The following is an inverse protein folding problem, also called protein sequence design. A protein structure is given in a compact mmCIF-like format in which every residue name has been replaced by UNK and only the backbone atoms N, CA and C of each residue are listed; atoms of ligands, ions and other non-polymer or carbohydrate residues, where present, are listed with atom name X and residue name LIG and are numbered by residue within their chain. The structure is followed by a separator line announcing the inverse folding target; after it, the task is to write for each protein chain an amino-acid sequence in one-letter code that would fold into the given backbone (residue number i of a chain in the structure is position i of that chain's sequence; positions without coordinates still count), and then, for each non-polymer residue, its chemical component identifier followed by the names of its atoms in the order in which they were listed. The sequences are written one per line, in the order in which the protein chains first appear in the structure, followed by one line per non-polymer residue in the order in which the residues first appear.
data_IF_246460754823
#
_entry.id   IF_246460754823
#
_cell.length_a   1.000
_cell.length_b   1.000
_cell.length_c   1.000
_cell.angle_alpha   90.00
_cell.angle_beta   90.00
_cell.angle_gamma   90.00
#
_symmetry.space_group_name_H-M   'P 1'
#
loop_
_entity.id
_entity.type
_entity.pdbx_description
1 polymer ?
#
# COMPACT_ATOMS: atom_id res chain seq x y z
N UNK A 1 -2.84 -2.94 -5.88
CA UNK A 1 -2.97 -2.26 -4.34
C UNK A 1 -3.12 -3.08 -3.36
N UNK A 2 -1.95 -2.69 -2.05
CA UNK A 2 -1.25 -3.52 -0.98
C UNK A 2 -1.73 -3.20 -0.15
N UNK A 3 -2.49 -2.52 0.66
CA UNK A 3 -2.95 -2.16 1.77
C UNK A 3 -4.34 -0.91 2.01
N UNK A 4 -4.92 -1.50 2.65
CA UNK A 4 -6.63 -0.87 2.88
C UNK A 4 -6.80 -0.51 4.35
N UNK A 5 -6.79 0.44 4.94
CA UNK A 5 -7.27 1.03 5.96
C UNK A 5 -8.45 1.57 6.45
N UNK A 6 -9.56 0.81 7.20
CA UNK A 6 -10.82 0.94 7.66
C UNK A 6 -10.80 1.48 9.15
N UNK A 7 -11.95 2.06 9.99
CA UNK A 7 -12.59 2.23 11.08
C UNK A 7 -13.97 1.41 11.09
N UNK A 8 -14.65 1.79 11.89
CA UNK A 8 -15.94 1.34 12.15
C UNK A 8 -16.13 0.21 13.23
N UNK A 9 -15.03 -0.68 12.94
CA UNK A 9 -14.89 -2.21 14.56
C UNK A 9 -14.47 -1.09 15.69
N UNK A 10 -14.68 -1.05 16.49
CA UNK A 10 -14.04 -0.68 18.00
C UNK A 10 -12.79 -1.42 18.45
N UNK A 11 -11.86 -1.51 17.37
CA UNK A 11 -10.62 -2.41 18.17
C UNK A 11 -9.73 -2.68 16.85
N UNK A 12 -8.76 -3.32 16.94
CA UNK A 12 -7.61 -2.91 15.80
C UNK A 12 -7.53 -4.63 15.20
N UNK A 13 -7.60 -4.45 13.83
CA UNK A 13 -7.12 -6.06 13.38
C UNK A 13 -6.60 -6.02 12.10
N UNK A 14 -5.74 -7.12 11.63
CA UNK A 14 -4.48 -7.36 10.28
C UNK A 14 -5.42 -8.61 9.86
N UNK A 15 -5.80 -8.80 8.72
CA UNK A 15 -5.69 -9.51 7.72
C UNK A 15 -4.94 -9.52 6.38
N UNK A 16 -4.86 -10.76 6.02
CA UNK A 16 -4.10 -11.33 4.51
C UNK A 16 -4.99 -11.97 3.65
N UNK A 17 -5.23 -11.55 2.45
CA UNK A 17 -6.07 -11.98 2.08
C UNK A 17 -5.63 -11.47 0.34
N UNK A 18 -5.18 -12.65 -0.25
CA UNK A 18 -4.56 -12.60 -1.83
C UNK A 18 -3.55 -11.67 -1.99
N UNK A 19 -2.50 -11.51 -0.72
CA UNK A 19 -1.03 -10.38 -0.70
C UNK A 19 -1.52 -8.92 -0.71
N UNK A 20 -2.68 -8.88 0.36
CA UNK A 20 -2.90 -7.39 0.09
C UNK A 20 -3.72 -7.44 2.17
N UNK A 21 -2.76 -6.23 2.86
CA UNK A 21 -2.89 -6.27 4.20
C UNK A 21 -4.37 -5.22 4.29
N UNK A 22 -5.27 -6.12 5.33
CA UNK A 22 -6.44 -5.34 5.42
C UNK A 22 -6.06 -5.16 6.94
N UNK A 23 -6.39 -3.79 7.37
CA UNK A 23 -6.52 -2.82 8.58
C UNK A 23 -7.54 -2.59 8.95
N UNK A 24 -8.22 -3.17 10.24
CA UNK A 24 -9.20 -2.10 11.26
C UNK A 24 -8.47 -1.64 12.64
N UNK A 25 -8.52 -0.19 11.74
CA UNK A 25 -7.63 0.69 12.66
C UNK A 25 -8.81 1.75 13.75
N UNK A 26 -9.75 1.00 14.25
CA UNK A 26 -10.96 1.85 14.85
C UNK A 26 -11.00 2.14 16.31
N UNK A 27 -10.16 1.63 17.15
CA UNK A 27 -9.65 1.98 18.39
C UNK A 27 -9.19 3.41 19.01
N UNK A 28 -9.66 4.38 18.32
CA UNK A 28 -9.48 5.83 18.30
C UNK A 28 -10.45 6.09 19.21
N UNK A 29 -11.24 5.68 20.27
CA UNK A 29 -11.38 6.40 21.79
C UNK A 29 -12.95 5.59 22.10
N UNK A 30 -13.90 4.93 21.73
CA UNK A 30 -15.22 4.30 21.78
C UNK A 30 -14.61 2.65 22.53
N UNK A 31 -16.07 3.38 23.08
CA UNK A 31 -15.83 1.63 24.01
C UNK A 31 -15.54 0.36 22.73
N UNK A 32 -14.44 0.04 23.41
CA UNK A 32 -13.87 -0.85 22.55
C UNK A 32 -14.60 -2.15 22.15
N UNK A 33 -14.86 -3.32 21.30
CA UNK A 33 -15.41 -4.13 20.66
C UNK A 33 -14.32 -5.53 21.28
N UNK A 34 -15.09 -6.76 21.67
CA UNK A 34 -14.49 -8.11 21.39
C UNK A 34 -13.72 -8.48 20.43
N UNK A 35 -12.49 -8.83 20.32
CA UNK A 35 -12.38 -9.09 19.04
C UNK A 35 -11.97 -10.83 18.58
N UNK A 36 -12.12 -11.20 17.25
CA UNK A 36 -12.35 -12.75 16.92
C UNK A 36 -11.15 -12.95 16.27
N UNK A 37 -11.06 -14.49 15.65
CA UNK A 37 -10.29 -14.62 14.79
C UNK A 37 -10.70 -15.84 13.29
N UNK A 38 -10.07 -15.62 12.51
CA UNK A 38 -10.55 -16.87 11.29
C UNK A 38 -9.48 -16.71 10.12
N UNK A 39 -9.66 -17.32 9.23
CA UNK A 39 -8.71 -18.21 8.15
C UNK A 39 -7.56 -16.86 8.06
N UNK A 40 -7.75 -15.66 7.45
CA UNK A 40 -7.38 -14.35 7.03
C UNK A 40 -6.75 -13.88 8.26
N UNK A 41 -6.93 -14.08 9.54
CA UNK A 41 -6.57 -12.99 10.90
C UNK A 41 -5.12 -13.29 10.71
N UNK A 42 -4.41 -12.32 10.22
CA UNK A 42 -2.89 -12.31 10.91
C UNK A 42 -2.85 -11.68 12.42
N UNK A 43 -3.68 -10.66 12.76
CA UNK A 43 -3.38 -10.22 14.19
C UNK A 43 -4.60 -9.41 14.66
N UNK A 44 -5.01 -9.61 15.86
CA UNK A 44 -6.64 -8.60 16.30
C UNK A 44 -6.20 -8.27 17.65
N UNK A 45 -6.66 -7.36 18.09
CA UNK A 45 -6.83 -6.53 19.60
C UNK A 45 -7.70 -6.04 20.08
N UNK A 46 -8.58 -6.35 21.09
CA UNK A 46 -9.56 -5.33 21.78
C UNK A 46 -8.75 -4.04 22.18
N UNK A 47 -8.14 -3.03 21.82
CA UNK A 47 -7.13 -1.97 22.50
C UNK A 47 -7.61 -0.76 21.56
N UNK A 48 -7.67 0.19 22.57
CA UNK A 48 -7.54 1.68 22.34
C UNK A 48 -5.61 1.69 21.63
N UNK A 49 -5.95 2.58 20.43
CA UNK A 49 -4.76 2.58 19.56
C UNK A 49 -4.73 3.98 18.50
N UNK A 50 -3.48 3.93 18.01
CA UNK A 50 -3.54 4.82 16.38
C UNK A 50 -2.18 3.88 15.72
N UNK A 51 -2.18 3.95 14.43
CA UNK A 51 -1.58 3.38 13.29
C UNK A 51 -0.60 4.33 13.26
N UNK A 52 0.58 4.00 13.16
CA UNK A 52 1.91 5.01 12.66
C UNK A 52 2.44 3.92 11.34
N UNK A 53 2.08 4.71 10.40
CA UNK A 53 2.80 4.22 9.08
C UNK A 53 4.08 5.43 8.72
N UNK A 54 5.13 4.78 8.35
CA UNK A 54 6.46 5.40 7.82
C UNK A 54 6.35 4.60 6.53
N UNK A 55 6.94 5.85 5.22
CA UNK A 55 7.09 5.13 4.61
C UNK A 55 9.05 5.53 4.04
N UNK A 56 9.86 4.91 3.57
CA UNK A 56 11.10 5.08 3.47
C UNK A 56 11.61 4.60 2.27
N UNK A 57 12.01 5.37 1.39
CA UNK A 57 12.08 4.87 -0.27
C UNK A 57 10.94 3.53 -0.75
N UNK A 58 11.59 1.93 -0.92
CA UNK A 58 10.37 1.08 -1.04
C UNK A 58 10.17 0.38 -0.09
N UNK A 59 10.45 0.63 1.38
CA UNK A 59 9.92 0.14 2.52
C UNK A 59 8.63 0.64 3.30
N UNK A 60 7.97 0.07 3.26
CA UNK A 60 6.23 0.67 4.36
C UNK A 60 7.01 0.04 6.12
N UNK A 61 6.51 0.89 6.81
CA UNK A 61 7.22 -0.12 7.65
C UNK A 61 5.26 0.50 8.66
N UNK A 62 4.62 -0.08 8.93
CA UNK A 62 3.38 0.20 9.66
C UNK A 62 3.28 -0.41 11.44
N UNK A 63 2.63 0.10 12.36
CA UNK A 63 2.91 -0.48 13.86
C UNK A 63 2.09 0.26 14.35
N UNK A 64 1.23 -0.61 15.39
CA UNK A 64 -0.06 0.01 16.04
C UNK A 64 0.73 0.42 17.42
N UNK A 65 -0.03 1.68 17.95
CA UNK A 65 0.51 2.42 19.11
C UNK A 65 -0.44 2.05 19.95
N UNK A 66 -0.35 2.12 21.50
CA UNK A 66 -1.34 2.04 22.50
C UNK A 66 -1.41 3.29 23.15
N UNK A 67 -2.26 4.02 24.17
CA UNK A 67 -1.92 4.64 24.69
C UNK A 67 -0.79 5.38 25.69
N UNK A 68 -0.24 3.72 26.12
CA UNK A 68 1.04 4.24 27.11
C UNK A 68 2.35 4.64 25.68
N UNK A 69 2.26 4.53 24.81
CA UNK A 69 3.52 4.36 23.86
C UNK A 69 3.55 3.25 23.68
N UNK A 70 3.13 1.87 24.65
CA UNK A 70 3.52 0.62 23.66
C UNK A 70 3.40 0.12 22.42
N UNK A 71 4.00 -0.71 21.78
CA UNK A 71 3.51 -0.52 20.15
C UNK A 71 3.13 -2.41 20.51
N UNK A 72 2.82 -2.42 19.00
CA UNK A 72 2.17 -3.57 18.78
C UNK A 72 2.43 -3.79 16.99
N UNK A 73 2.24 -5.58 16.97
CA UNK A 73 1.61 -5.35 15.52
C UNK A 73 2.65 -4.84 14.10
N UNK A 74 3.93 -4.91 14.52
CA UNK A 74 5.17 -4.37 13.93
C UNK A 74 4.65 -5.04 12.44
N UNK A 75 4.74 -4.45 11.23
CA UNK A 75 4.93 -5.14 9.92
C UNK A 75 5.66 -4.41 8.34
N UNK A 76 6.44 -4.87 7.96
CA UNK A 76 7.45 -4.31 6.90
C UNK A 76 6.31 -4.86 5.55
N UNK A 77 6.03 -3.84 4.40
CA UNK A 77 6.28 -3.73 3.00
C UNK A 77 6.95 -3.54 2.22
N UNK A 78 7.55 -4.22 1.40
CA UNK A 78 8.80 -4.42 0.61
C UNK A 78 8.05 -3.84 -0.75
N UNK A 79 8.13 -2.66 -1.41
CA UNK A 79 8.65 -2.67 -2.92
C UNK A 79 9.66 -3.12 -3.09
N UNK A 80 10.11 -4.29 -4.01
CA UNK A 80 11.48 -4.77 -4.72
C UNK A 80 11.75 -3.80 -5.75
N UNK A 81 12.52 -2.63 -5.92
CA UNK A 81 12.42 -1.92 -7.09
C UNK A 81 13.23 -2.65 -8.53
N UNK A 82 11.65 -3.17 -9.14
CA UNK A 82 12.05 -3.34 -10.78
C UNK A 82 11.87 -1.81 -11.57
N UNK A 83 12.89 -1.83 -12.45
CA UNK A 83 12.45 -0.87 -12.98
C UNK A 83 11.36 -0.92 -14.05
N UNK A 84 10.38 0.05 -14.02
CA UNK A 84 9.12 -0.18 -14.42
C UNK A 84 7.97 -1.29 -13.76
N UNK A 85 8.51 -1.56 -12.57
CA UNK A 85 7.33 -2.06 -11.60
C UNK A 85 6.70 -0.93 -10.88
N UNK A 86 5.36 -0.44 -11.28
CA UNK A 86 4.92 0.56 -10.53
C UNK A 86 3.96 0.49 -10.24
N UNK A 87 3.50 -1.00 -9.79
CA UNK A 87 2.34 -1.19 -8.48
C UNK A 87 2.88 -2.53 -7.34
N UNK A 88 4.42 -2.55 -7.92
CA UNK A 88 4.76 -2.91 -6.78
C UNK A 88 4.36 -4.59 -6.39
N UNK A 89 3.67 -4.82 -7.52
CA UNK A 89 3.67 -6.83 -7.67
C UNK A 89 4.40 -7.68 -7.62
N UNK A 90 5.93 -7.32 -8.01
CA UNK A 90 7.12 -7.78 -8.39
C UNK A 90 6.71 -8.66 -9.34
N UNK A 91 6.03 -7.83 -10.88
CA UNK A 91 6.08 -8.36 -12.07
C UNK A 91 6.24 -6.85 -13.04
N UNK A 92 6.94 -6.68 -13.49
CA UNK A 92 7.11 -5.58 -15.29
C UNK A 92 5.87 -6.40 -15.99
N UNK A 93 4.41 -5.46 -16.09
CA UNK A 93 3.69 -6.12 -16.80
C UNK A 93 2.24 -5.09 -17.59
N UNK A 94 1.03 -5.70 -17.81
CA UNK A 94 -0.06 -5.30 -18.30
C UNK A 94 -0.43 -3.82 -17.22
N UNK A 95 -0.57 -3.99 -15.95
CA UNK A 95 -0.69 -3.48 -14.96
C UNK A 95 0.04 -2.16 -14.96
N UNK A 96 1.54 -2.38 -15.12
CA UNK A 96 2.31 -1.15 -15.28
C UNK A 96 2.43 -0.39 -16.54
N UNK A 97 2.12 -0.77 -17.71
CA UNK A 97 1.52 -0.23 -18.75
C UNK A 97 0.33 0.80 -18.32
N UNK A 98 -0.68 -0.03 -17.98
CA UNK A 98 -1.58 0.64 -17.85
C UNK A 98 -1.64 1.78 -16.58
N UNK A 99 -1.18 1.48 -15.65
CA UNK A 99 -0.82 3.02 -15.18
C UNK A 99 -0.46 4.00 -15.54
N UNK A 100 0.49 4.35 -16.38
CA UNK A 100 0.78 4.88 -17.26
C UNK A 100 0.03 5.52 -18.04
N UNK A 101 -0.79 4.81 -19.10
CA UNK A 101 -1.12 4.61 -20.24
C UNK A 101 -2.83 4.87 -20.15
N UNK A 102 -3.49 4.99 -18.33
CA UNK A 102 -4.57 5.80 -17.72
C UNK A 102 -4.34 7.65 -17.88
N UNK A 103 -3.29 8.04 -18.16
CA UNK A 103 -2.71 9.27 -17.12
C UNK A 103 -2.34 9.76 -18.72
N UNK A 104 -2.04 8.92 -19.77
CA UNK A 104 -1.99 9.49 -21.27
C UNK A 104 -2.71 10.93 -22.00
N UNK A 105 -1.81 11.74 -21.80
CA UNK A 105 -2.21 13.66 -22.19
C UNK A 105 -2.70 14.22 -21.00
N UNK A 106 -3.15 13.56 -19.74
CA UNK A 106 -4.09 14.09 -18.80
C UNK A 106 -2.95 15.43 -18.19
N UNK A 107 -4.05 16.61 -17.98
CA UNK A 107 -3.55 17.32 -17.01
C UNK A 107 -3.92 17.11 -15.42
N UNK A 108 -4.13 16.12 -15.00
CA UNK A 108 -4.47 15.56 -13.72
C UNK A 108 -3.18 15.59 -12.52
N UNK A 109 -2.91 17.02 -12.36
CA UNK A 109 -1.85 16.74 -10.84
C UNK A 109 -1.17 15.16 -10.35
N UNK A 110 -1.86 14.14 -10.07
CA UNK A 110 -1.65 12.99 -9.50
C UNK A 110 -0.99 12.05 -10.82
N UNK A 111 -1.13 12.15 -12.12
CA UNK A 111 -0.77 11.68 -13.61
C UNK A 111 0.63 12.05 -13.28
N UNK A 112 1.23 13.24 -13.00
CA UNK A 112 2.74 13.85 -13.16
C UNK A 112 3.36 12.89 -12.07
N UNK A 113 3.03 12.31 -11.34
CA UNK A 113 4.06 11.25 -10.91
C UNK A 113 4.35 9.47 -11.73
N UNK A 114 3.73 9.65 -13.35
CA UNK A 114 3.92 8.60 -13.90
C UNK A 114 4.32 9.51 -15.64
N UNK A 115 4.98 10.88 -15.60
CA UNK A 115 5.79 11.30 -16.45
C UNK A 115 6.88 10.99 -16.51
N UNK A 116 7.65 10.03 -16.90
CA UNK A 116 8.97 9.06 -16.42
C UNK A 116 10.39 9.52 -16.69
N UNK A 117 10.13 10.58 -17.87
CA UNK A 117 11.61 11.23 -18.53
C UNK A 117 11.56 13.26 -18.30
N UNK A 118 10.72 12.96 -17.48
CA UNK A 118 10.69 14.40 -17.00
C UNK A 118 10.43 15.56 -17.65
N UNK A 119 9.51 15.05 -19.10
CA UNK A 119 9.61 16.13 -20.25
C UNK A 119 8.22 17.23 -19.98
N UNK A 120 7.32 16.68 -18.94
CA UNK A 120 6.05 17.69 -18.52
C UNK A 120 4.83 17.16 -19.03
N UNK A 121 4.76 16.03 -20.17
CA UNK A 121 3.77 15.13 -20.43
C UNK A 121 3.76 13.55 -20.20
N UNK A 122 2.71 13.17 -20.84
CA UNK A 122 2.50 11.42 -20.53
C UNK A 122 2.15 11.00 -21.90
N UNK A 123 3.54 10.66 -22.24
CA UNK A 123 2.70 10.03 -23.97
C UNK A 123 3.35 8.70 -23.94
N UNK A 124 3.86 8.51 -25.28
CA UNK A 124 4.58 7.12 -25.31
C UNK A 124 5.67 6.88 -25.32
N UNK A 125 6.55 8.01 -24.50
CA UNK A 125 8.02 7.46 -23.91
C UNK A 125 8.16 6.86 -22.82
N UNK A 126 7.14 7.28 -21.70
CA UNK A 126 6.74 7.17 -20.64
C UNK A 126 6.30 5.49 -20.88
N UNK A 127 5.69 5.28 -21.63
CA UNK A 127 4.96 4.12 -21.55
C UNK A 127 5.84 2.71 -21.93
N UNK A 128 6.65 3.26 -23.33
CA UNK A 128 7.94 2.94 -23.82
C UNK A 128 9.64 2.58 -22.76
N UNK A 129 9.27 3.39 -21.81
CA UNK A 129 10.16 3.30 -20.45
C UNK A 129 9.92 1.90 -19.13
N UNK A 130 8.15 1.55 -19.38
CA UNK A 130 7.79 0.95 -18.44
C UNK A 130 7.91 -0.70 -19.61
N UNK A 131 7.91 -0.49 -20.67
CA UNK A 131 7.88 -1.77 -21.53
C UNK A 131 8.96 -2.21 -21.87
N UNK A 132 10.20 -1.12 -22.02
CA UNK A 132 11.59 -2.21 -21.55
C UNK A 132 11.78 -2.80 -20.99
N UNK A 133 11.09 -2.40 -19.84
CA UNK A 133 11.35 -4.20 -18.64
C UNK A 133 10.27 -5.38 -18.85
N UNK A 134 9.36 -5.24 -20.16
CA UNK A 134 8.43 -6.28 -19.64
C UNK A 134 9.18 -7.53 -19.51
N UNK A 135 8.13 -8.43 -18.35
CA UNK A 135 8.34 -9.75 -18.01
C UNK A 135 9.80 -9.62 -16.78
N UNK A 136 10.29 -8.60 -16.59
CA UNK A 136 10.99 -8.97 -15.68
C UNK A 136 10.19 -9.11 -14.09
N UNK A 137 11.01 -9.81 -13.61
CA UNK A 137 10.60 -9.98 -11.95
C UNK A 137 11.41 -10.42 -10.84
N UNK A 138 11.31 -9.98 -9.67
CA UNK A 138 11.51 -10.24 -8.55
C UNK A 138 11.07 -11.79 -8.13
#
# INVERSE_FOLDING_TARGET
MQLVFNGHDHDYERSLVNGVNYIVAGGGGAPLYPVGSGPHTVYSESTLHVVSVSVNEHILTSVGVRPDGTTFDRFTMTCTPLLGDLDCDCQVGLADIMIVANCWRSTDPECGLYDLDDDGDMDIVDIMLVAVHWGEAC
#
